data_IF_914624146963
#
_entry.id   IF_914624146963
#
_cell.length_a   1.000
_cell.length_b   1.000
_cell.length_c   1.000
_cell.angle_alpha   90.00
_cell.angle_beta   90.00
_cell.angle_gamma   90.00
#
_symmetry.space_group_name_H-M   'P 1'
#
loop_
_entity.id
_entity.type
_entity.pdbx_description
1 polymer ?
#
# COMPACT_ATOMS: atom_id res chain seq x y z
N UNK A 1 -21.68 -16.63 9.36
CA UNK A 1 -20.39 -15.37 9.97
C UNK A 1 -20.18 -15.08 8.51
N UNK A 2 -20.17 -14.14 7.74
CA UNK A 2 -20.37 -13.72 6.60
C UNK A 2 -18.82 -13.34 6.38
N UNK A 3 -18.36 -13.13 5.24
CA UNK A 3 -16.71 -12.32 5.00
C UNK A 3 -17.04 -10.80 5.41
N UNK A 4 -16.33 -10.26 6.24
CA UNK A 4 -16.04 -8.59 6.36
C UNK A 4 -15.51 -8.10 5.41
N UNK A 5 -16.98 -7.28 4.76
CA UNK A 5 -16.25 -6.41 3.63
C UNK A 5 -15.09 -5.28 4.07
N UNK A 6 -13.73 -5.62 3.78
CA UNK A 6 -13.08 -4.69 3.84
C UNK A 6 -12.66 -3.82 3.41
N UNK A 7 -13.12 -3.92 1.80
CA UNK A 7 -12.50 -3.38 0.96
C UNK A 7 -13.30 -2.02 0.83
N UNK A 8 -14.31 -1.25 0.65
CA UNK A 8 -15.13 -0.37 0.64
C UNK A 8 -14.39 1.06 1.19
N UNK A 9 -14.17 0.65 2.39
CA UNK A 9 -13.70 2.02 3.81
C UNK A 9 -12.47 2.14 3.65
N UNK A 10 -11.78 1.25 3.32
CA UNK A 10 -10.36 1.74 3.44
C UNK A 10 -9.79 2.36 2.19
N UNK A 11 -10.07 2.40 0.91
CA UNK A 11 -9.85 2.75 -0.77
C UNK A 11 -10.56 4.23 -0.16
N UNK A 12 -11.53 4.76 0.13
CA UNK A 12 -12.28 5.81 -0.26
C UNK A 12 -11.67 7.12 1.14
N UNK A 13 -11.15 6.78 1.86
CA UNK A 13 -10.45 7.52 3.08
C UNK A 13 -8.57 8.12 2.89
N UNK A 14 -8.05 6.73 2.08
CA UNK A 14 -6.37 7.08 1.95
C UNK A 14 -6.36 7.71 0.79
N UNK A 15 -7.27 7.88 0.13
CA UNK A 15 -7.62 8.52 -1.32
C UNK A 15 -7.82 9.86 -1.00
N UNK A 16 -9.12 10.20 -0.16
CA UNK A 16 -9.24 12.06 -0.14
C UNK A 16 -8.16 12.44 0.48
N UNK A 17 -7.11 12.15 1.43
CA UNK A 17 -5.77 12.40 1.81
C UNK A 17 -5.01 12.90 0.36
N UNK A 18 -4.88 11.93 -0.47
CA UNK A 18 -3.77 11.59 -1.65
C UNK A 18 -4.43 13.06 -2.78
N UNK A 19 -5.60 13.17 -2.57
CA UNK A 19 -5.92 13.93 -3.77
C UNK A 19 -6.58 15.44 -3.38
N UNK A 20 -6.09 15.76 -1.95
CA UNK A 20 -6.22 17.65 -1.37
C UNK A 20 -4.46 17.91 -1.44
N UNK A 21 -3.59 17.37 -1.42
CA UNK A 21 -2.42 17.75 -1.86
C UNK A 21 -1.82 18.82 -2.89
N UNK A 22 -2.09 19.65 -3.89
CA UNK A 22 -1.87 20.30 -4.59
C UNK A 22 -2.08 21.26 -3.62
N UNK A 23 -1.41 21.69 -2.90
CA UNK A 23 -0.77 23.12 -2.67
C UNK A 23 0.88 23.59 -2.42
N UNK A 24 0.81 23.75 -4.07
CA UNK A 24 2.05 24.52 -4.90
C UNK A 24 2.26 25.44 -3.76
N UNK A 25 3.31 25.66 -2.69
CA UNK A 25 4.39 26.57 -2.09
C UNK A 25 5.46 26.72 -2.27
N UNK A 26 5.75 27.52 -3.39
CA UNK A 26 6.91 28.13 -3.96
C UNK A 26 7.70 28.72 -2.73
N UNK A 27 8.75 27.66 -1.92
CA UNK A 27 9.71 28.37 -1.00
C UNK A 27 10.80 28.21 -2.24
N UNK A 28 11.46 29.39 -2.54
CA UNK A 28 12.64 29.76 -2.99
C UNK A 28 14.08 29.15 -2.28
N UNK A 29 14.55 28.43 -3.09
CA UNK A 29 16.32 28.75 -3.12
C UNK A 29 16.74 28.32 -1.33
N UNK A 30 17.35 27.10 -0.81
CA UNK A 30 18.51 27.81 0.11
C UNK A 30 19.25 26.06 -0.55
N UNK A 31 20.41 26.43 -0.96
CA UNK A 31 21.37 25.40 -1.55
C UNK A 31 22.12 24.37 -0.49
N UNK A 32 21.28 22.48 -1.68
CA UNK A 32 22.47 22.01 -1.72
C UNK A 32 23.63 21.18 -0.87
N UNK A 33 22.76 20.62 0.58
CA UNK A 33 23.49 19.79 1.27
C UNK A 33 22.13 18.92 2.30
N UNK A 34 21.21 18.82 2.28
CA UNK A 34 20.49 18.21 2.91
C UNK A 34 20.07 16.67 1.59
N UNK A 35 19.83 16.81 0.71
CA UNK A 35 19.32 15.83 0.06
C UNK A 35 19.84 14.51 0.27
N UNK A 36 21.34 14.35 -0.47
CA UNK A 36 22.06 13.04 0.20
C UNK A 36 21.82 12.40 1.24
N UNK A 37 21.88 13.38 2.19
CA UNK A 37 21.59 12.92 3.59
C UNK A 37 20.58 12.19 3.83
N UNK A 38 18.68 12.71 3.00
CA UNK A 38 17.84 12.41 3.63
C UNK A 38 17.38 11.36 2.52
N UNK A 39 18.15 10.83 1.30
CA UNK A 39 18.14 9.48 0.83
C UNK A 39 18.90 8.69 1.61
N UNK A 40 19.78 9.15 1.62
CA UNK A 40 20.67 7.81 2.55
C UNK A 40 20.06 7.24 3.83
N UNK A 41 19.30 8.34 4.50
CA UNK A 41 18.39 7.97 5.62
C UNK A 41 17.48 7.24 5.53
N UNK A 42 17.12 7.56 4.50
CA UNK A 42 15.63 6.55 3.86
C UNK A 42 16.33 5.13 3.35
N UNK A 43 17.15 5.37 2.66
CA UNK A 43 17.34 3.76 1.73
C UNK A 43 18.62 3.25 3.78
N UNK A 44 19.30 3.61 4.39
CA UNK A 44 19.48 2.91 5.31
C UNK A 44 18.50 2.38 6.43
N UNK A 45 17.45 3.49 6.24
CA UNK A 45 16.06 2.88 7.18
C UNK A 45 14.75 2.17 6.42
N UNK A 46 15.14 1.68 5.35
CA UNK A 46 14.52 0.70 4.57
C UNK A 46 15.52 -0.63 4.91
N UNK A 47 16.65 -0.73 4.55
CA UNK A 47 17.39 -1.94 4.81
C UNK A 47 17.18 -2.56 5.83
N UNK A 48 17.40 -1.96 7.09
CA UNK A 48 17.20 -2.54 8.03
C UNK A 48 15.61 -3.31 8.85
N UNK A 49 14.57 -3.35 8.50
CA UNK A 49 13.54 -3.65 8.97
C UNK A 49 12.71 -5.16 8.03
N UNK A 50 12.56 -5.42 7.31
CA UNK A 50 11.62 -6.81 6.60
C UNK A 50 12.56 -7.59 6.27
N UNK A 51 13.03 -8.84 6.98
CA UNK A 51 13.48 -9.92 7.09
C UNK A 51 14.02 -10.30 5.77
N UNK A 52 15.35 -10.89 5.49
CA UNK A 52 15.45 -11.04 3.78
C UNK A 52 14.93 -12.41 2.99
N UNK A 53 14.00 -12.94 4.32
CA UNK A 53 13.24 -13.75 3.95
C UNK A 53 12.18 -13.73 3.19
N UNK A 54 11.32 -12.18 3.87
CA UNK A 54 10.01 -11.79 3.18
C UNK A 54 10.66 -10.99 1.81
N UNK A 55 11.93 -10.31 1.81
CA UNK A 55 11.94 -9.36 0.26
C UNK A 55 11.91 -10.26 -0.14
N UNK A 56 11.68 -9.69 -1.81
CA UNK A 56 11.50 -10.11 -3.23
C UNK A 56 12.68 -9.23 -3.85
N UNK A 57 13.45 -10.14 -4.84
CA UNK A 57 14.26 -9.96 -5.47
C UNK A 57 13.68 -8.61 -6.29
N UNK A 58 14.26 -7.86 -7.09
CA UNK A 58 13.63 -6.35 -8.22
C UNK A 58 13.48 -7.55 -9.40
N UNK A 59 13.96 -8.33 -9.65
CA UNK A 59 13.67 -9.56 -10.60
C UNK A 59 12.26 -10.27 -10.03
N UNK A 60 12.00 -10.43 -9.19
CA UNK A 60 10.58 -10.95 -8.60
C UNK A 60 9.86 -10.07 -8.54
N UNK A 61 9.94 -9.04 -8.25
CA UNK A 61 9.13 -7.60 -8.29
C UNK A 61 8.25 -7.06 -9.69
N UNK A 62 9.71 -7.21 -10.80
CA UNK A 62 9.36 -6.98 -11.82
C UNK A 62 8.09 -7.96 -12.61
N UNK A 63 8.50 -8.94 -12.93
CA UNK A 63 7.96 -10.02 -12.85
C UNK A 63 6.72 -10.22 -12.14
N UNK A 64 6.17 -9.41 -11.17
CA UNK A 64 4.70 -9.18 -10.88
C UNK A 64 3.85 -8.08 -11.30
N UNK A 65 5.13 -6.65 -11.65
CA UNK A 65 4.41 -5.66 -12.24
C UNK A 65 4.00 -6.19 -13.50
N UNK A 66 4.65 -7.21 -14.47
CA UNK A 66 4.64 -7.29 -15.63
C UNK A 66 3.74 -8.01 -15.73
N UNK A 67 2.84 -8.97 -14.64
CA UNK A 67 1.83 -9.98 -14.27
C UNK A 67 0.48 -9.17 -14.05
N UNK A 68 0.42 -8.12 -13.60
CA UNK A 68 -0.22 -7.00 -13.36
C UNK A 68 -0.80 -6.42 -14.66
N UNK A 69 0.01 -5.82 -15.48
CA UNK A 69 -0.45 -5.36 -16.47
C UNK A 69 -0.88 -6.26 -17.59
N UNK A 70 0.27 -7.63 -18.02
CA UNK A 70 -0.46 -8.27 -18.71
C UNK A 70 -2.22 -8.90 -18.53
N UNK A 71 -2.96 -8.97 -17.16
CA UNK A 71 -3.45 -9.25 -17.28
C UNK A 71 -4.50 -7.91 -16.86
N UNK A 72 -4.64 -7.20 -17.32
CA UNK A 72 -4.59 -5.84 -18.08
C UNK A 72 -5.34 -5.89 -18.98
N UNK A 73 -4.08 -5.74 -19.71
CA UNK A 73 -3.99 -6.26 -21.00
C UNK A 73 -4.80 -6.87 -21.88
N UNK A 74 -5.02 -8.38 -20.95
CA UNK A 74 -5.85 -9.34 -22.35
C UNK A 74 -7.08 -9.46 -21.52
N UNK A 75 -7.80 -8.52 -20.40
CA UNK A 75 -8.88 -8.14 -20.22
C UNK A 75 -9.85 -6.85 -21.36
N UNK A 76 -8.42 -6.06 -21.49
CA UNK A 76 -8.81 -5.01 -22.54
C UNK A 76 -9.49 -5.57 -23.65
N UNK A 77 -8.26 -6.10 -24.90
CA UNK A 77 -8.26 -6.49 -25.78
C UNK A 77 -8.64 -8.43 -26.38
N UNK A 78 -9.62 -8.29 -24.82
CA UNK A 78 -10.07 -9.97 -25.23
C UNK A 78 -9.15 -11.10 -25.64
N UNK A 79 -7.84 -10.76 -25.41
CA UNK A 79 -6.75 -11.74 -25.97
C UNK A 79 -6.49 -12.65 -24.70
N UNK A 80 -7.33 -13.78 -25.02
CA UNK A 80 -6.82 -15.37 -24.03
C UNK A 80 -5.79 -15.67 -24.63
N UNK A 81 -4.47 -15.41 -24.78
CA UNK A 81 -3.41 -16.02 -24.71
C UNK A 81 -3.68 -17.24 -24.03
N UNK A 82 -3.35 -18.55 -24.38
CA UNK A 82 -3.14 -19.49 -23.84
C UNK A 82 -1.86 -19.21 -23.13
N UNK A 83 -2.24 -19.41 -21.65
CA UNK A 83 -1.54 -19.55 -20.77
C UNK A 83 0.14 -20.11 -20.76
N UNK A 84 0.86 -19.84 -21.44
CA UNK A 84 2.43 -20.14 -21.35
C UNK A 84 2.90 -20.45 -20.15
N UNK A 85 2.98 -21.37 -19.65
CA UNK A 85 3.29 -22.38 -18.11
C UNK A 85 4.31 -21.02 -18.27
N UNK A 86 4.26 -19.83 -16.82
CA UNK A 86 5.06 -19.19 -16.63
C UNK A 86 6.09 -20.19 -15.99
N UNK A 87 7.27 -20.48 -16.48
CA UNK A 87 8.24 -21.72 -15.88
C UNK A 87 9.28 -20.60 -15.16
N UNK A 88 9.33 -20.09 -14.41
CA UNK A 88 9.88 -19.44 -13.20
C UNK A 88 8.84 -19.17 -12.54
N UNK A 89 8.48 -19.87 -11.39
CA UNK A 89 7.43 -19.57 -10.58
C UNK A 89 8.38 -19.50 -9.30
N UNK A 90 9.02 -18.47 -8.86
CA UNK A 90 9.35 -18.23 -7.31
C UNK A 90 8.74 -19.04 -5.98
N UNK A 91 9.06 -19.80 -5.37
CA UNK A 91 8.26 -20.32 -4.33
C UNK A 91 7.27 -19.03 -3.92
N UNK A 92 7.68 -17.56 -3.41
CA UNK A 92 7.80 -16.86 -2.67
C UNK A 92 6.33 -16.34 -3.68
N UNK A 93 5.93 -16.80 -4.83
CA UNK A 93 4.42 -15.93 -5.55
C UNK A 93 3.30 -17.03 -5.07
N UNK A 94 3.75 -18.41 -4.35
CA UNK A 94 2.80 -18.67 -3.84
C UNK A 94 2.47 -18.41 -2.73
N UNK A 95 3.40 -18.02 -1.54
CA UNK A 95 2.96 -17.49 -0.20
C UNK A 95 1.28 -16.65 -0.60
N UNK A 96 0.98 -16.77 0.34
CA UNK A 96 0.24 -15.95 0.69
C UNK A 96 0.74 -14.26 1.36
N UNK A 97 0.38 -13.35 0.38
CA UNK A 97 0.93 -11.92 1.42
C UNK A 97 -0.22 -11.17 0.46
N UNK A 98 -0.39 -9.80 1.98
CA UNK A 98 -0.99 -8.84 1.47
C UNK A 98 -0.45 -7.58 -0.05
N UNK A 99 -1.19 -7.47 -0.76
CA UNK A 99 -1.05 -6.87 -2.24
C UNK A 99 -1.81 -5.75 -2.19
N UNK A 100 -1.63 -4.65 -2.98
CA UNK A 100 -1.90 -3.40 -3.67
C UNK A 100 -1.61 -3.76 -5.48
N UNK A 101 -2.48 -2.86 -6.20
CA UNK A 101 -1.86 -2.76 -7.37
C UNK A 101 -2.65 -1.26 -7.62
N UNK A 102 -1.36 -0.43 -7.61
CA UNK A 102 -1.63 1.12 -8.29
C UNK A 102 -1.36 1.25 -9.53
N UNK A 103 -2.78 2.36 -10.20
CA UNK A 103 -2.35 2.49 -11.52
C UNK A 103 -2.48 4.13 -11.33
N UNK A 104 -1.75 4.44 -12.24
CA UNK A 104 -1.50 6.38 -12.30
C UNK A 104 -1.76 6.64 -13.45
N UNK A 105 -2.45 8.13 -14.15
CA UNK A 105 -1.75 8.24 -15.63
C UNK A 105 -1.47 9.41 -14.99
N UNK A 106 -0.53 9.82 -16.34
CA UNK A 106 0.52 11.23 -16.17
C UNK A 106 0.60 11.90 -14.49
N UNK A 107 0.67 10.62 -13.77
CA UNK A 107 1.48 10.93 -12.61
C UNK A 107 -0.09 11.12 -11.39
N UNK A 108 -1.19 10.76 -11.77
CA UNK A 108 -2.43 11.30 -10.87
C UNK A 108 -2.72 10.00 -10.93
N UNK A 109 -3.41 9.42 -9.21
CA UNK A 109 -3.98 8.39 -9.05
C UNK A 109 -5.09 7.51 -10.18
N UNK A 110 -5.03 6.40 -10.79
CA UNK A 110 -6.08 6.24 -11.94
C UNK A 110 -6.85 5.49 -11.16
N UNK A 111 -6.64 4.32 -10.22
CA UNK A 111 -6.83 3.15 -9.60
C UNK A 111 -6.22 2.66 -8.59
N UNK A 112 -6.39 1.82 -7.74
CA UNK A 112 -5.86 1.49 -6.62
C UNK A 112 -6.59 0.36 -5.95
N UNK A 113 -6.80 -0.40 -5.78
CA UNK A 113 -7.56 -1.89 -5.18
C UNK A 113 -5.87 -2.70 -4.27
N UNK A 114 -6.56 -3.21 -3.37
CA UNK A 114 -5.78 -4.33 -2.63
C UNK A 114 -6.17 -5.04 -1.11
N UNK A 115 -5.63 -5.77 -0.56
CA UNK A 115 -5.98 -6.51 0.59
C UNK A 115 -5.07 -6.68 1.39
N UNK A 116 -4.96 -6.31 2.71
CA UNK A 116 -4.01 -6.25 3.67
C UNK A 116 -3.60 -8.12 3.59
N UNK A 117 -5.03 -8.07 4.28
CA UNK A 117 -5.06 -9.86 4.27
C UNK A 117 -5.48 -10.33 3.34
N UNK A 118 -4.00 -11.44 3.02
CA UNK A 118 -4.04 -12.41 1.73
C UNK A 118 -5.24 -13.28 1.77
N UNK A 119 -6.06 -13.24 0.81
CA UNK A 119 -7.12 -14.41 0.27
C UNK A 119 -6.69 -15.76 0.07
N UNK A 120 -5.93 -15.48 -1.39
CA UNK A 120 -5.13 -15.91 -2.38
C UNK A 120 -3.48 -16.06 -2.55
N UNK A 121 -2.96 -16.71 -3.18
CA UNK A 121 -1.47 -16.42 -2.99
C UNK A 121 -1.14 -15.04 -4.11
N UNK A 122 0.06 -14.82 -3.80
CA UNK A 122 0.44 -13.66 -4.46
C UNK A 122 0.24 -13.06 -5.58
N UNK A 123 0.99 -14.13 -6.23
CA UNK A 123 0.71 -14.19 -8.22
C UNK A 123 -0.78 -13.56 -8.55
N UNK A 124 -1.59 -14.49 -7.24
CA UNK A 124 -3.13 -14.96 -8.02
C UNK A 124 -3.58 -13.37 -7.16
N UNK A 125 -3.49 -12.79 -5.81
CA UNK A 125 -3.62 -11.85 -5.34
C UNK A 125 -3.08 -10.26 -6.48
N UNK A 126 -2.25 -10.47 -6.70
CA UNK A 126 -1.63 -9.35 -8.17
C UNK A 126 -2.38 -8.90 -9.29
N UNK A 127 -2.65 -10.36 -9.84
CA UNK A 127 -4.27 -10.67 -10.89
C UNK A 127 -5.25 -9.88 -10.45
N UNK A 128 -5.80 -10.82 -9.40
CA UNK A 128 -7.28 -10.15 -8.93
C UNK A 128 -7.16 -8.37 -8.57
N UNK A 129 -6.21 -8.10 -8.19
CA UNK A 129 -5.89 -6.50 -7.57
C UNK A 129 -5.95 -5.64 -8.93
N UNK A 130 -5.09 -5.75 -9.70
CA UNK A 130 -5.28 -5.52 -11.24
C UNK A 130 -6.38 -5.27 -11.55
N UNK A 131 -7.32 -6.27 -11.90
CA UNK A 131 -8.80 -6.30 -12.53
C UNK A 131 -9.38 -5.12 -11.62
N UNK A 132 -9.29 -5.46 -10.51
CA UNK A 132 -10.58 -4.39 -9.74
C UNK A 132 -9.63 -3.24 -9.81
N UNK A 133 -8.44 -2.42 -9.72
CA UNK A 133 -7.61 -1.43 -9.84
C UNK A 133 -8.37 -0.34 -11.07
N UNK A 134 -8.36 -1.68 -12.44
CA UNK A 134 -8.61 -1.30 -13.43
C UNK A 134 -10.47 -1.08 -13.89
N UNK A 135 -10.86 -2.16 -13.62
CA UNK A 135 -12.17 -1.82 -13.94
C UNK A 135 -13.62 -1.69 -12.91
N UNK A 136 -12.96 -1.80 -11.53
CA UNK A 136 -13.81 -2.71 -10.09
C UNK A 136 -13.99 -1.16 -9.26
N UNK A 137 -12.60 -0.32 -9.46
CA UNK A 137 -12.44 0.76 -8.48
C UNK A 137 -13.62 2.11 -8.57
N UNK A 138 -14.60 1.80 -7.52
CA UNK A 138 -15.77 3.12 -7.81
C UNK A 138 -15.39 4.42 -7.89
N UNK A 139 -14.09 4.41 -7.77
CA UNK A 139 -13.66 6.45 -8.10
C UNK A 139 -13.97 6.81 -9.43
N UNK A 140 -13.45 5.76 -9.90
CA UNK A 140 -13.16 6.00 -11.82
C UNK A 140 -13.72 5.21 -12.26
N UNK A 141 -14.18 5.21 -13.94
CA UNK A 141 -14.80 4.66 -14.77
C UNK A 141 -13.86 3.45 -15.08
N UNK A 142 -14.29 2.25 -15.50
CA UNK A 142 -13.54 1.44 -16.13
C UNK A 142 -12.08 1.65 -16.97
N UNK A 143 -11.51 1.05 -17.12
CA UNK A 143 -9.68 1.62 -17.85
C UNK A 143 -10.53 1.15 -19.53
N UNK A 144 -10.11 2.57 -20.33
CA UNK A 144 -10.02 2.09 -21.26
C UNK A 144 -9.08 2.02 -22.22
N UNK A 145 -9.05 1.21 -23.53
CA UNK A 145 -7.89 1.05 -24.60
C UNK A 145 -6.74 2.05 -24.36
N UNK A 146 -7.54 3.55 -24.66
CA UNK A 146 -6.45 4.55 -25.12
C UNK A 146 -5.65 5.46 -23.71
N UNK A 147 -6.32 4.65 -22.60
CA UNK A 147 -5.86 4.97 -20.97
C UNK A 147 -4.59 3.77 -21.25
N UNK A 148 -5.14 2.50 -21.16
CA UNK A 148 -3.51 1.64 -21.33
C UNK A 148 -2.88 1.76 -21.26
N UNK A 149 -2.29 2.52 -22.92
CA UNK A 149 -0.81 2.88 -23.62
C UNK A 149 -0.18 3.80 -22.62
N UNK A 150 -1.21 4.86 -21.54
CA UNK A 150 -0.51 5.51 -20.79
C UNK A 150 -0.59 5.79 -19.41
N UNK A 151 -0.68 4.41 -18.80
CA UNK A 151 -0.50 4.23 -17.44
C UNK A 151 0.24 3.98 -16.78
N UNK A 152 0.93 3.93 -15.74
CA UNK A 152 1.78 3.21 -14.94
C UNK A 152 1.38 2.57 -14.01
N UNK A 153 2.40 1.14 -13.89
CA UNK A 153 1.47 0.09 -12.71
C UNK A 153 2.51 0.21 -11.99
N UNK A 154 2.16 -0.10 -10.21
CA UNK A 154 2.52 -0.35 -8.96
C UNK A 154 1.87 -1.15 -8.51
N UNK A 155 2.95 -1.97 -7.95
CA UNK A 155 2.74 -3.33 -7.24
C UNK A 155 3.46 -3.31 -5.96
N UNK A 156 2.21 -3.26 -4.87
CA UNK A 156 2.38 -3.08 -3.49
C UNK A 156 2.47 -4.42 -2.67
N UNK A 157 3.67 -4.89 -1.79
CA UNK A 157 3.74 -6.59 -1.12
C UNK A 157 4.11 -6.12 -0.34
N UNK A 158 2.95 -7.07 1.31
CA UNK A 158 2.86 -6.49 2.09
C UNK A 158 3.73 -7.71 2.90
N UNK A 159 4.11 -7.68 4.21
CA UNK A 159 4.59 -8.14 4.93
C UNK A 159 3.28 -8.38 5.99
N UNK A 160 3.37 -10.14 6.75
CA UNK A 160 2.17 -10.08 7.50
C UNK A 160 2.34 -9.07 9.13
N UNK A 161 0.52 -8.83 9.00
CA UNK A 161 0.67 -7.77 10.46
C UNK A 161 1.36 -8.51 11.17
N UNK A 162 2.07 -7.99 11.99
CA UNK A 162 2.84 -8.52 13.37
C UNK A 162 1.87 -7.50 14.47
N UNK A 163 1.54 -8.02 15.78
CA UNK A 163 1.26 -7.24 17.34
C UNK A 163 1.74 -6.63 17.25
N UNK A 164 1.97 -5.11 18.13
CA UNK A 164 2.51 -4.16 18.33
C UNK A 164 2.36 -3.82 19.92
N UNK A 165 2.79 -4.73 20.75
CA UNK A 165 2.75 -4.40 22.46
C UNK A 165 2.97 -3.57 22.00
N UNK A 166 2.27 -2.71 23.46
CA UNK A 166 2.42 -1.27 24.18
C UNK A 166 1.81 -1.08 25.44
N UNK A 167 2.47 -0.62 26.39
CA UNK A 167 2.01 -0.41 27.75
C UNK A 167 1.45 0.66 27.87
N UNK A 168 1.46 2.27 27.29
CA UNK A 168 0.47 2.96 27.48
C UNK A 168 0.85 3.64 25.92
N UNK A 169 0.59 5.29 26.14
CA UNK A 169 0.60 6.19 24.59
C UNK A 169 1.86 6.75 23.96
N UNK A 170 2.61 6.55 25.27
CA UNK A 170 4.02 7.10 25.16
C UNK A 170 4.93 5.93 24.37
N UNK A 171 4.49 4.52 25.39
CA UNK A 171 5.01 3.35 24.94
C UNK A 171 4.98 2.93 22.92
N UNK A 172 3.39 3.14 23.05
CA UNK A 172 3.03 3.42 21.55
C UNK A 172 3.66 4.34 20.75
N UNK A 173 3.45 5.69 21.05
CA UNK A 173 4.56 6.51 20.69
C UNK A 173 5.92 6.23 19.48
N UNK A 174 6.72 5.86 21.04
CA UNK A 174 8.14 5.29 20.88
C UNK A 174 8.34 4.34 20.23
N UNK A 175 7.69 3.38 20.51
CA UNK A 175 7.45 2.16 19.22
C UNK A 175 7.30 2.37 16.97
N UNK A 176 6.51 3.49 17.30
CA UNK A 176 6.43 3.67 15.75
C UNK A 176 7.68 4.27 14.95
N UNK A 177 7.65 3.85 13.70
CA UNK A 177 8.47 3.82 12.63
C UNK A 177 8.10 4.41 11.44
N UNK A 178 7.94 5.89 11.55
CA UNK A 178 7.83 6.73 10.47
C UNK A 178 8.39 6.51 9.28
N UNK A 179 7.64 6.11 8.23
CA UNK A 179 7.68 5.99 6.78
C UNK A 179 7.96 4.65 6.45
N UNK A 180 8.46 3.73 7.55
CA UNK A 180 8.83 2.36 7.56
C UNK A 180 6.92 1.24 7.33
N UNK A 181 6.73 1.84 8.60
CA UNK A 181 5.61 0.84 9.33
C UNK A 181 3.85 1.37 8.80
N UNK A 182 3.37 0.52 7.90
CA UNK A 182 1.89 0.54 7.80
C UNK A 182 1.06 0.20 8.91
N UNK A 183 0.48 0.55 9.74
CA UNK A 183 -0.61 0.47 10.96
C UNK A 183 -1.98 -0.05 10.66
N UNK A 184 -2.65 -1.22 11.64
CA UNK A 184 -3.15 -1.72 11.56
C UNK A 184 -4.02 -0.93 13.24
N UNK A 185 -5.24 -0.40 13.51
CA UNK A 185 -5.78 -0.37 14.99
C UNK A 185 -7.31 -1.10 14.52
N UNK A 186 -7.12 -1.73 15.49
CA UNK A 186 -8.52 -2.16 15.87
C UNK A 186 -9.48 -1.85 17.45
N UNK A 187 -10.36 -1.89 18.01
CA UNK A 187 -11.33 -1.78 19.21
C UNK A 187 -12.92 -2.37 18.44
N UNK A 188 -12.84 -3.56 18.64
CA UNK A 188 -13.93 -4.31 18.76
C UNK A 188 -14.31 -4.24 16.94
N UNK A 189 -15.25 -3.65 16.49
CA UNK A 189 -15.17 -4.02 15.43
C UNK A 189 -15.33 -2.93 14.72
N UNK A 190 -14.71 -1.80 15.44
CA UNK A 190 -13.70 -0.71 14.47
C UNK A 190 -12.55 -1.01 13.91
N UNK A 191 -12.30 -0.66 12.63
CA UNK A 191 -10.75 -1.23 12.40
C UNK A 191 -10.36 -0.51 11.57
N UNK A 192 -9.31 0.47 11.26
CA UNK A 192 -8.72 0.66 9.83
C UNK A 192 -7.14 0.56 9.66
N UNK A 193 -6.85 1.25 8.91
CA UNK A 193 -5.44 1.05 8.59
C UNK A 193 -4.53 2.37 7.70
N UNK A 194 -3.51 2.51 7.68
CA UNK A 194 -2.62 3.20 6.95
C UNK A 194 -1.56 2.23 6.62
N UNK A 195 -0.77 2.40 5.16
CA UNK A 195 0.14 2.20 4.51
C UNK A 195 1.01 3.11 4.90
N UNK A 196 2.36 2.85 5.08
CA UNK A 196 3.41 3.60 5.24
C UNK A 196 4.13 4.98 4.47
N UNK A 197 3.34 4.84 3.22
CA UNK A 197 3.29 5.98 2.33
C UNK A 197 2.08 7.13 3.01
N UNK A 198 1.57 6.74 4.09
CA UNK A 198 0.56 8.08 5.03
C UNK A 198 1.34 8.86 5.96
N UNK A 199 2.68 8.16 6.06
CA UNK A 199 3.35 9.19 6.85
C UNK A 199 4.15 10.52 6.06
N UNK A 200 4.31 9.98 4.52
CA UNK A 200 4.42 11.59 4.10
C UNK A 200 3.89 12.56 4.36
N UNK A 201 2.59 12.56 4.02
CA UNK A 201 1.32 13.74 4.80
C UNK A 201 1.21 13.51 6.14
N UNK A 202 0.98 12.74 6.95
CA UNK A 202 0.95 12.68 8.34
C UNK A 202 1.99 12.21 9.05
N UNK A 203 3.22 12.85 9.21
CA UNK A 203 4.61 12.65 9.77
C UNK A 203 4.91 12.49 11.53
N UNK A 204 3.38 13.37 11.90
CA UNK A 204 3.69 13.23 13.14
C UNK A 204 2.97 12.36 13.68
N UNK A 205 3.63 11.02 14.22
CA UNK A 205 3.12 10.06 15.06
C UNK A 205 1.47 10.57 15.80
N UNK A 206 1.42 11.93 16.49
CA UNK A 206 0.49 11.88 16.89
C UNK A 206 -1.08 12.07 16.10
N UNK A 207 -0.75 12.81 15.06
CA UNK A 207 -1.38 13.15 13.69
C UNK A 207 -1.86 12.00 13.26
N UNK A 208 -0.87 10.97 12.79
CA UNK A 208 -1.24 10.17 12.20
C UNK A 208 -2.17 9.16 13.24
N UNK A 209 -2.18 8.74 14.10
CA UNK A 209 -2.94 7.85 15.10
C UNK A 209 -3.87 8.43 15.10
N UNK A 210 -4.37 9.91 15.53
CA UNK A 210 -5.31 10.50 15.51
C UNK A 210 -6.43 10.45 14.14
N UNK A 211 -5.65 10.64 13.34
CA UNK A 211 -6.21 10.38 11.83
C UNK A 211 -6.79 8.60 11.44
N UNK A 212 -5.85 7.68 11.99
CA UNK A 212 -6.41 6.46 12.21
C UNK A 212 -7.24 6.03 12.58
N UNK A 213 -7.10 6.18 14.11
CA UNK A 213 -8.71 6.16 14.71
C UNK A 213 -9.97 6.85 14.13
N UNK A 214 -9.59 8.20 14.32
CA UNK A 214 -11.02 8.82 12.96
C UNK A 214 -11.26 7.68 11.84
N UNK A 215 -10.42 7.32 11.17
CA UNK A 215 -10.55 6.36 9.97
C UNK A 215 -11.42 5.11 10.50
N UNK A 216 -10.95 4.74 11.66
CA UNK A 216 -11.55 3.20 11.90
C UNK A 216 -13.11 3.70 12.32
N UNK A 217 -13.68 4.94 12.29
CA UNK A 217 -14.76 5.27 13.10
C UNK A 217 -14.82 5.33 15.13
N UNK A 218 -13.11 5.92 15.43
CA UNK A 218 -13.55 6.21 16.94
C UNK A 218 -13.00 7.55 17.10
N UNK A 219 -13.09 7.99 18.38
CA UNK A 219 -12.78 9.10 18.62
C UNK A 219 -10.89 9.72 18.13
N UNK A 220 -10.92 10.61 17.67
CA UNK A 220 -9.61 11.19 17.53
C UNK A 220 -8.37 10.71 18.34
N UNK A 221 -8.83 10.79 19.46
CA UNK A 221 -7.72 10.30 20.62
C UNK A 221 -7.80 9.49 21.48
N UNK A 222 -8.49 8.04 20.99
CA UNK A 222 -8.67 7.04 21.43
C UNK A 222 -7.55 6.03 21.62
N UNK A 223 -6.54 6.46 21.33
CA UNK A 223 -5.46 6.08 21.08
C UNK A 223 -4.79 6.46 22.49
N UNK A 224 -4.96 7.56 22.97
CA UNK A 224 -4.43 8.24 24.47
C UNK A 224 -5.02 7.43 25.57
N UNK A 225 -6.37 6.94 25.55
CA UNK A 225 -7.17 6.52 26.32
C UNK A 225 -7.50 5.08 26.79
N UNK A 226 -7.47 4.44 25.44
CA UNK A 226 -8.43 3.30 25.55
C UNK A 226 -7.42 2.09 24.81
N UNK A 227 -7.64 0.87 25.18
CA UNK A 227 -6.49 -0.14 24.75
C UNK A 227 -7.00 -0.34 23.11
N UNK A 228 -6.49 0.09 22.24
CA UNK A 228 -6.40 -0.77 21.13
C UNK A 228 -5.37 -2.21 20.31
N UNK A 229 -5.97 -2.73 19.63
CA UNK A 229 -4.96 -4.01 19.06
C UNK A 229 -4.20 -3.32 17.98
N UNK A 230 -2.72 -2.61 18.09
CA UNK A 230 -2.22 -2.27 16.79
C UNK A 230 -1.38 -3.16 16.62
N UNK A 231 -1.30 -3.16 14.99
CA UNK A 231 -0.63 -4.38 15.18
C UNK A 231 0.47 -3.25 13.41
N UNK A 232 1.40 -3.61 12.89
CA UNK A 232 2.29 -3.19 12.56
C UNK A 232 2.64 -4.36 10.95
N UNK A 233 3.05 -3.58 9.42
CA UNK A 233 3.60 -4.54 8.26
C UNK A 233 4.74 -3.69 7.58
N UNK A 234 5.16 -3.87 6.56
CA UNK A 234 6.35 -3.21 5.92
C UNK A 234 5.49 -3.47 4.61
N UNK A 235 5.83 -2.65 3.62
CA UNK A 235 5.53 -2.71 2.46
C UNK A 235 7.17 -2.76 1.56
N UNK A 236 7.21 -3.67 0.49
CA UNK A 236 7.96 -3.41 -0.42
C UNK A 236 6.91 -3.40 -1.98
N UNK A 237 7.59 -1.93 -2.65
CA UNK A 237 6.83 -1.02 -4.08
C UNK A 237 7.38 -1.62 -4.75
N UNK A 238 6.81 -1.95 -6.48
CA UNK A 238 7.69 -2.11 -7.45
C UNK A 238 6.87 -1.30 -8.49
N UNK A 239 7.14 -0.49 -9.00
CA UNK A 239 6.89 0.03 -10.24
C UNK A 239 7.16 -0.14 -11.42
N UNK A 240 6.67 0.44 -12.55
CA UNK A 240 6.97 0.58 -13.99
C UNK A 240 7.98 1.81 -14.05
N UNK A 241 9.03 1.47 -15.19
CA UNK A 241 9.95 2.36 -15.15
C UNK A 241 9.52 3.63 -16.47
#
# INVERSE_FOLDING_TARGET
MGPVQFSRVVARSVLRILASGIFVLAVTAGAGAGEKGAHQIKEKAREGMMSEADKLTEEEGKHLVETARKTIQEALFNEKEKSAQETSTSSKFLERRGTFVTLTLNGALRGCIGHIIPQESLIEGVRVNAMNAAFRDPRFRPLSKPEFEKIKVEVSILTAPKPLPYTDANDLLAKLRPGIDGLIVRQGYHQATFLPQVWEQLPGKKDFLSHLCLKAGLAGDAWLHDPLEVHTYQVQAFEEE
#
